data_IF_784614867918
#
_entry.id   IF_784614867918
#
_cell.length_a   1.000
_cell.length_b   1.000
_cell.length_c   1.000
_cell.angle_alpha   90.00
_cell.angle_beta   90.00
_cell.angle_gamma   90.00
#
_symmetry.space_group_name_H-M   'P 1'
#
loop_
_entity.id
_entity.type
_entity.pdbx_description
1 polymer ?
#
# COMPACT_ATOMS: atom_id res chain seq x y z
N UNK A 1 -11.09 0.59 7.79
CA UNK A 1 -11.40 1.91 7.59
C UNK A 1 -10.04 2.33 6.91
N UNK A 2 -8.63 1.62 6.52
CA UNK A 2 -7.70 2.07 6.32
C UNK A 2 -7.73 2.34 4.57
N UNK A 3 -8.46 1.88 3.76
CA UNK A 3 -8.34 2.31 2.59
C UNK A 3 -9.43 3.42 2.01
N UNK A 4 -10.23 3.48 2.54
CA UNK A 4 -11.41 4.29 2.82
C UNK A 4 -11.18 6.01 3.27
N UNK A 5 -10.51 5.87 4.04
CA UNK A 5 -9.92 6.94 4.84
C UNK A 5 -8.59 7.85 3.59
N UNK A 6 -7.66 6.81 2.90
CA UNK A 6 -6.89 7.07 2.30
C UNK A 6 -7.51 7.47 0.87
N UNK A 7 -8.50 7.30 0.41
CA UNK A 7 -9.46 7.69 -0.48
C UNK A 7 -9.72 8.92 -0.29
N UNK A 8 -10.49 9.04 0.76
CA UNK A 8 -11.32 10.93 1.29
C UNK A 8 -9.62 11.13 1.24
N UNK A 9 -8.81 11.24 1.65
CA UNK A 9 -7.76 12.36 1.72
C UNK A 9 -7.31 12.76 0.84
N UNK A 10 -6.62 11.47 -0.37
CA UNK A 10 -6.02 12.21 -1.74
C UNK A 10 -6.75 12.41 -2.51
N UNK A 11 -8.42 12.35 -2.34
CA UNK A 11 -9.39 12.85 -3.19
C UNK A 11 -9.11 14.71 -2.61
N UNK A 12 -9.45 14.90 -1.34
CA UNK A 12 -9.44 16.35 -0.97
C UNK A 12 -8.36 16.87 -1.85
N UNK A 13 -7.28 16.22 -1.43
CA UNK A 13 -5.95 17.11 -1.83
C UNK A 13 -5.60 17.21 -3.52
N UNK A 14 -6.59 16.87 -4.40
CA UNK A 14 -6.38 16.79 -5.89
C UNK A 14 -7.54 17.47 -6.58
N UNK A 15 -8.85 17.98 -5.73
CA UNK A 15 -10.34 18.60 -6.51
C UNK A 15 -10.07 19.80 -7.07
N UNK A 16 -10.41 19.11 -8.14
CA UNK A 16 -11.30 18.50 -8.84
C UNK A 16 -9.93 18.50 -9.93
N UNK A 17 -9.44 16.80 -9.49
CA UNK A 17 -8.27 15.90 -10.38
C UNK A 17 -8.94 14.62 -10.44
N UNK A 18 -7.47 13.79 -11.59
CA UNK A 18 -7.92 12.80 -11.37
C UNK A 18 -6.61 11.61 -10.31
N UNK A 19 -7.19 10.91 -10.13
CA UNK A 19 -6.49 10.08 -8.76
C UNK A 19 -6.15 8.86 -9.73
N UNK A 20 -4.83 7.93 -9.73
CA UNK A 20 -4.59 6.63 -10.02
C UNK A 20 -4.09 5.95 -8.77
N UNK A 21 -5.52 4.91 -9.10
CA UNK A 21 -5.81 3.63 -8.07
C UNK A 21 -4.58 2.29 -7.91
N UNK A 22 -3.77 2.12 -7.76
CA UNK A 22 -2.85 1.10 -7.92
C UNK A 22 -3.36 -0.55 -6.99
N UNK A 23 -3.87 -1.04 -7.62
CA UNK A 23 -4.53 -2.39 -6.42
C UNK A 23 -3.44 -3.52 -6.63
N UNK A 24 -3.06 -3.99 -5.48
CA UNK A 24 -1.95 -4.66 -5.88
C UNK A 24 -2.27 -6.17 -5.36
N UNK A 25 -3.17 -6.41 -4.61
CA UNK A 25 -4.12 -7.13 -4.35
C UNK A 25 -3.80 -8.76 -5.43
N UNK A 26 -3.78 -10.18 -4.89
CA UNK A 26 -4.15 -11.13 -6.16
C UNK A 26 -5.38 -10.55 -6.90
N UNK A 27 -5.58 -11.22 -8.07
CA UNK A 27 -7.12 -11.40 -8.91
C UNK A 27 -7.59 -12.41 -8.22
N UNK A 28 -8.73 -12.10 -7.66
CA UNK A 28 -9.82 -13.02 -7.11
C UNK A 28 -9.92 -13.89 -7.96
N UNK A 29 -9.08 -15.20 -8.01
CA UNK A 29 -8.84 -16.93 -8.17
C UNK A 29 -10.56 -17.24 -8.21
N UNK A 30 -10.44 -18.28 -7.93
CA UNK A 30 -11.92 -18.91 -7.62
C UNK A 30 -13.12 -18.51 -6.47
N UNK A 31 -12.12 -17.33 -5.67
CA UNK A 31 -12.94 -17.18 -4.40
C UNK A 31 -14.27 -15.99 -4.61
N UNK A 32 -15.37 -16.78 -4.30
CA UNK A 32 -16.32 -15.43 -4.70
C UNK A 32 -16.29 -14.67 -3.55
N UNK A 33 -16.03 -14.58 -2.91
CA UNK A 33 -16.07 -13.78 -1.50
C UNK A 33 -15.51 -12.74 -1.35
N UNK A 34 -13.87 -13.44 -2.09
CA UNK A 34 -13.00 -12.32 -2.26
C UNK A 34 -13.33 -10.77 -3.38
N UNK A 35 -13.99 -11.84 -4.48
CA UNK A 35 -14.08 -11.53 -5.59
C UNK A 35 -15.38 -10.40 -5.33
N UNK A 36 -16.20 -10.31 -4.55
CA UNK A 36 -17.22 -9.39 -4.05
C UNK A 36 -16.90 -8.17 -3.16
N UNK A 37 -15.77 -8.49 -2.68
CA UNK A 37 -15.18 -7.48 -1.35
C UNK A 37 -14.34 -6.66 -2.47
N UNK A 38 -13.29 -7.06 -3.70
CA UNK A 38 -12.86 -6.39 -4.90
C UNK A 38 -14.17 -5.54 -5.54
N UNK A 39 -14.79 -6.36 -5.52
CA UNK A 39 -15.62 -5.45 -6.89
C UNK A 39 -16.66 -3.95 -5.95
N UNK A 40 -17.17 -4.50 -4.66
CA UNK A 40 -17.74 -3.35 -4.02
C UNK A 40 -16.60 -2.58 -3.50
N UNK A 41 -15.59 -2.66 -3.27
CA UNK A 41 -14.28 -1.79 -3.49
C UNK A 41 -14.19 -0.81 -4.52
N UNK A 42 -14.24 -1.33 -5.94
CA UNK A 42 -14.50 -0.52 -7.28
C UNK A 42 -15.28 -0.05 -7.04
N UNK A 43 -16.89 -0.04 -6.89
CA UNK A 43 -17.85 0.55 -7.02
C UNK A 43 -18.00 1.65 -5.73
N UNK A 44 -17.40 1.98 -4.88
CA UNK A 44 -16.71 2.84 -4.03
C UNK A 44 -16.19 3.87 -4.53
N UNK A 45 -15.51 3.45 -5.79
CA UNK A 45 -14.97 4.87 -6.04
C UNK A 45 -15.26 5.84 -6.32
N UNK A 46 -15.24 7.31 -6.59
CA UNK A 46 -15.09 8.33 -7.35
C UNK A 46 -15.33 8.00 -8.88
N UNK A 47 -16.27 8.60 -9.24
CA UNK A 47 -16.55 8.86 -11.10
C UNK A 47 -14.66 9.36 -11.58
N UNK A 48 -13.99 8.82 -12.59
CA UNK A 48 -12.86 9.54 -12.90
C UNK A 48 -11.42 8.94 -12.39
N UNK A 49 -11.35 8.09 -11.71
CA UNK A 49 -10.20 7.22 -10.84
C UNK A 49 -9.78 6.91 -12.08
N UNK A 50 -8.48 6.30 -11.98
CA UNK A 50 -7.94 5.20 -12.90
C UNK A 50 -7.79 4.26 -11.97
N UNK A 51 -8.07 2.91 -12.32
CA UNK A 51 -7.67 1.67 -11.56
C UNK A 51 -7.05 0.93 -11.94
N UNK A 52 -5.39 0.60 -11.91
CA UNK A 52 -4.29 -0.26 -12.01
C UNK A 52 -4.35 -1.41 -11.10
N UNK A 53 -4.85 -2.65 -11.63
CA UNK A 53 -4.34 -3.77 -11.00
C UNK A 53 -3.33 -4.51 -11.13
N UNK A 54 -2.03 -4.39 -10.56
CA UNK A 54 -0.58 -4.76 -10.64
C UNK A 54 0.12 -4.70 -9.76
N UNK A 55 0.86 -6.01 -9.50
CA UNK A 55 2.04 -6.24 -8.63
C UNK A 55 3.47 -5.38 -8.54
N UNK A 56 3.42 -4.47 -10.09
CA UNK A 56 4.74 -3.89 -9.74
C UNK A 56 4.17 -2.13 -9.44
N UNK A 57 4.62 -2.00 -8.49
CA UNK A 57 3.85 -0.82 -8.00
C UNK A 57 5.34 0.21 -8.12
N UNK A 58 6.61 -0.59 -8.67
CA UNK A 58 7.31 0.22 -8.73
C UNK A 58 7.66 0.98 -10.27
N UNK A 59 7.34 -0.14 -11.01
CA UNK A 59 6.71 0.24 -12.82
C UNK A 59 5.36 1.50 -12.61
N UNK A 60 4.55 1.60 -12.16
CA UNK A 60 3.39 1.92 -11.63
C UNK A 60 3.96 3.87 -11.32
N UNK A 61 4.87 3.61 -10.36
CA UNK A 61 4.83 5.20 -9.56
C UNK A 61 5.88 6.18 -10.39
N UNK A 62 7.10 5.11 -11.06
CA UNK A 62 7.88 5.57 -11.89
C UNK A 62 7.64 5.98 -13.15
N UNK A 63 6.21 5.01 -13.53
CA UNK A 63 6.26 5.69 -15.45
C UNK A 63 4.98 7.07 -15.21
N UNK A 64 4.52 7.28 -14.08
CA UNK A 64 3.50 8.86 -14.17
C UNK A 64 3.79 9.17 -12.41
N UNK A 65 4.95 9.88 -12.32
CA UNK A 65 5.37 10.36 -10.75
C UNK A 65 4.24 11.76 -10.99
N UNK A 66 3.83 11.91 -11.30
CA UNK A 66 3.16 14.03 -12.04
C UNK A 66 1.26 13.15 -11.82
N UNK A 67 1.01 12.22 -11.83
CA UNK A 67 -0.37 11.60 -10.94
C UNK A 67 -0.42 11.69 -9.99
N UNK A 68 -1.33 11.86 -8.86
CA UNK A 68 -1.60 11.35 -8.15
C UNK A 68 -2.40 10.08 -7.74
N UNK A 69 -1.55 9.25 -6.94
CA UNK A 69 -1.56 7.53 -7.10
C UNK A 69 -2.21 7.60 -5.50
N UNK A 70 -2.70 6.55 -5.30
CA UNK A 70 -3.36 5.83 -4.01
C UNK A 70 -2.88 3.84 -4.25
N UNK A 71 -1.80 3.31 -3.60
CA UNK A 71 -1.39 2.44 -3.51
C UNK A 71 -2.20 1.57 -2.52
N UNK A 72 -2.94 0.48 -2.34
CA UNK A 72 -3.61 -0.32 -1.84
C UNK A 72 -3.33 -1.33 -1.93
N UNK A 73 -2.54 -2.32 -1.39
CA UNK A 73 -1.92 -2.05 0.15
C UNK A 73 -0.78 -2.36 -0.02
N UNK A 74 0.06 -1.77 0.82
CA UNK A 74 1.64 -2.65 0.69
C UNK A 74 2.00 -3.54 0.95
N UNK A 75 0.72 -4.42 1.86
CA UNK A 75 0.98 -5.65 2.30
C UNK A 75 0.80 -7.18 1.37
N UNK A 76 -0.18 -6.83 0.18
CA UNK A 76 -0.11 -7.32 -1.11
C UNK A 76 0.67 -7.63 -1.77
N UNK A 77 1.52 -6.24 -2.03
CA UNK A 77 2.89 -6.03 -2.92
C UNK A 77 4.08 -6.57 -1.82
N UNK A 78 4.14 -6.96 -1.05
CA UNK A 78 5.27 -7.17 -0.54
C UNK A 78 5.21 -8.75 -0.30
N UNK A 79 3.85 -9.16 0.06
CA UNK A 79 3.76 -10.76 -0.28
C UNK A 79 4.16 -10.93 -2.01
N UNK A 80 3.81 -10.33 -3.09
CA UNK A 80 4.10 -10.86 -4.13
C UNK A 80 6.04 -10.95 -4.42
N UNK A 81 6.56 -9.71 -3.49
CA UNK A 81 7.40 -9.88 -3.61
C UNK A 81 8.51 -10.71 -2.75
N UNK A 82 7.83 -11.16 -1.86
CA UNK A 82 8.76 -12.53 -1.02
C UNK A 82 8.43 -13.84 -2.02
N UNK A 83 7.29 -13.97 -2.78
CA UNK A 83 7.22 -14.80 -3.73
C UNK A 83 8.08 -14.80 -4.89
N UNK A 84 8.86 -13.86 -5.54
CA UNK A 84 9.24 -13.53 -6.29
C UNK A 84 10.58 -13.85 -5.79
N UNK A 85 11.15 -13.60 -4.97
CA UNK A 85 12.16 -13.76 -4.39
C UNK A 85 12.97 -14.64 -3.62
N UNK A 86 11.50 -15.71 -3.68
CA UNK A 86 11.88 -16.60 -2.54
C UNK A 86 12.72 -16.61 -1.06
N UNK A 87 11.67 -14.66 -0.84
CA UNK A 87 11.99 -14.66 0.54
C UNK A 87 11.44 -15.73 1.89
N UNK A 88 10.39 -16.47 1.61
CA UNK A 88 10.05 -16.74 2.43
C UNK A 88 10.84 -17.62 2.97
N UNK A 89 11.70 -18.31 2.28
CA UNK A 89 12.64 -19.51 2.86
C UNK A 89 14.06 -18.50 2.48
N UNK A 90 14.94 -18.41 1.63
CA UNK A 90 16.37 -18.13 2.28
C UNK A 90 16.28 -16.58 1.29
N UNK A 91 15.52 -16.42 0.14
CA UNK A 91 15.64 -14.92 -0.25
C UNK A 91 15.62 -14.19 0.42
N UNK A 92 15.53 -12.96 -0.17
CA UNK A 92 15.83 -11.32 0.30
C UNK A 92 14.81 -9.99 -0.61
N UNK A 93 14.02 -9.34 0.43
CA UNK A 93 13.28 -8.52 -0.20
C UNK A 93 13.81 -7.06 -0.74
N UNK A 94 15.54 -7.29 0.33
CA UNK A 94 16.26 -5.50 0.52
C UNK A 94 15.91 -4.83 -0.38
N UNK A 95 16.43 -5.24 -2.08
CA UNK A 95 16.19 -4.39 -3.23
C UNK A 95 15.17 -3.88 -3.43
N UNK A 96 14.25 -4.92 -3.45
CA UNK A 96 12.88 -4.12 -3.87
C UNK A 96 12.24 -2.77 -2.92
N UNK A 97 12.57 -3.50 -1.48
CA UNK A 97 12.29 -2.06 -0.67
C UNK A 97 12.78 -0.78 -0.43
N UNK A 98 13.95 -1.31 -1.01
CA UNK A 98 15.02 0.12 -1.66
C UNK A 98 14.37 0.66 -2.23
N UNK A 99 14.29 -0.32 -3.61
CA UNK A 99 14.10 0.51 -4.91
C UNK A 99 12.46 1.44 -4.25
N UNK A 100 11.36 0.77 -3.88
CA UNK A 100 10.30 1.30 -3.31
C UNK A 100 10.08 2.68 -2.58
N UNK A 101 11.19 2.51 -1.25
CA UNK A 101 11.58 3.87 -0.51
C UNK A 101 11.82 5.21 -1.41
N UNK A 102 12.93 4.61 -2.67
CA UNK A 102 13.47 5.13 -3.23
C UNK A 102 12.19 6.43 -4.49
N UNK A 103 11.38 5.37 -5.15
CA UNK A 103 10.29 5.78 -5.66
C UNK A 103 9.51 6.52 -4.84
N UNK A 104 9.30 6.13 -4.19
CA UNK A 104 8.40 6.99 -3.03
C UNK A 104 8.66 8.68 -2.59
N UNK A 105 10.32 8.25 -2.28
CA UNK A 105 10.90 9.93 -2.41
C UNK A 105 11.21 10.64 -3.26
N UNK A 106 10.91 9.87 -4.40
CA UNK A 106 11.17 10.85 -6.02
C UNK A 106 10.20 11.46 -6.33
N UNK A 107 8.35 10.65 -5.74
CA UNK A 107 7.08 11.01 -6.12
C UNK A 107 7.15 12.39 -5.97
N UNK A 108 6.13 13.08 -7.07
CA UNK A 108 6.21 14.60 -7.13
C UNK A 108 5.07 14.95 -6.78
N UNK A 109 3.45 14.34 -7.25
CA UNK A 109 2.22 14.47 -6.84
C UNK A 109 1.96 13.97 -5.58
N UNK A 110 0.76 14.23 -4.96
CA UNK A 110 0.07 14.06 -3.59
C UNK A 110 0.17 12.12 -3.98
N UNK A 111 0.70 11.67 -2.99
CA UNK A 111 0.59 9.81 -3.08
C UNK A 111 0.51 9.71 -1.33
N UNK A 112 -0.87 8.73 -1.55
CA UNK A 112 -1.15 7.67 -0.54
C UNK A 112 -0.64 6.44 -0.56
N UNK A 113 -0.03 5.35 0.86
CA UNK A 113 0.27 4.51 0.41
C UNK A 113 -0.36 3.84 1.68
N UNK A 114 -1.29 2.56 1.31
CA UNK A 114 -2.15 2.19 2.40
C UNK A 114 -1.30 0.83 3.13
N UNK A 115 -0.80 0.68 4.17
CA UNK A 115 -0.14 -0.92 4.49
C UNK A 115 -0.71 -1.10 5.79
N UNK A 116 -0.94 -2.40 6.10
CA UNK A 116 -1.31 -2.71 7.45
C UNK A 116 -0.37 -2.68 8.31
N UNK A 117 -0.79 -2.83 9.45
CA UNK A 117 0.26 -2.83 11.19
C UNK A 117 0.49 -3.66 11.08
N UNK A 118 1.59 -4.08 11.77
CA UNK A 118 1.90 -5.49 12.23
C UNK A 118 2.45 -5.78 13.60
N UNK A 119 2.72 -4.93 13.67
CA UNK A 119 3.62 -4.25 15.15
C UNK A 119 2.17 -4.42 16.52
N UNK A 120 1.10 -4.11 16.09
CA UNK A 120 0.06 -4.02 16.91
C UNK A 120 -0.51 -5.58 17.52
N UNK A 121 0.07 -6.89 16.65
CA UNK A 121 0.09 -8.15 16.95
C UNK A 121 0.29 -9.43 17.49
N UNK A 122 -0.38 -10.48 18.14
CA UNK A 122 0.10 -11.21 18.80
C UNK A 122 1.39 -11.90 17.51
N UNK A 123 3.18 -12.07 18.21
CA UNK A 123 3.77 -13.19 17.50
C UNK A 123 3.15 -14.04 16.60
N UNK A 124 3.28 -13.54 15.22
CA UNK A 124 2.97 -14.93 14.55
C UNK A 124 3.61 -16.14 14.86
N UNK A 125 2.49 -17.52 14.62
CA UNK A 125 2.99 -18.95 15.28
C UNK A 125 3.89 -19.52 14.37
N UNK A 126 3.94 -19.00 12.67
CA UNK A 126 4.57 -19.19 11.83
C UNK A 126 5.87 -18.86 11.56
N UNK A 127 6.57 -19.46 11.37
CA UNK A 127 8.11 -18.43 10.60
C UNK A 127 7.54 -18.09 8.96
N UNK A 128 7.32 -18.01 8.60
CA UNK A 128 6.85 -17.11 7.54
C UNK A 128 5.99 -15.70 7.58
N UNK A 129 5.09 -15.76 8.57
CA UNK A 129 4.55 -15.13 9.65
C UNK A 129 5.07 -14.00 10.09
N UNK A 130 6.03 -14.86 10.89
CA UNK A 130 7.36 -13.98 11.45
C UNK A 130 7.72 -13.10 10.58
N UNK A 131 8.30 -13.47 9.56
CA UNK A 131 9.04 -12.96 8.60
C UNK A 131 8.41 -11.83 7.65
N UNK A 132 7.17 -12.18 7.49
CA UNK A 132 6.43 -11.01 6.64
C UNK A 132 6.18 -9.93 7.57
N UNK A 133 5.98 -10.24 8.96
CA UNK A 133 5.41 -9.10 9.84
C UNK A 133 7.17 -8.10 9.92
N UNK A 134 8.00 -8.73 10.13
CA UNK A 134 9.36 -8.36 10.31
C UNK A 134 9.95 -7.23 9.16
N UNK A 135 9.52 -7.68 7.44
CA UNK A 135 9.87 -7.30 6.42
C UNK A 135 8.81 -6.01 6.39
N UNK A 136 7.49 -6.13 6.60
CA UNK A 136 6.31 -5.17 6.53
C UNK A 136 6.39 -4.39 7.51
N UNK A 137 7.11 -4.77 8.80
CA UNK A 137 7.16 -3.36 9.77
C UNK A 137 8.38 -2.45 9.53
N UNK A 138 9.58 -3.18 8.97
CA UNK A 138 10.64 -2.50 8.58
C UNK A 138 10.36 -1.59 7.41
N UNK A 139 9.74 -1.89 6.45
CA UNK A 139 9.17 -1.64 5.10
C UNK A 139 8.62 -0.35 5.99
N UNK A 140 7.45 -0.51 6.33
CA UNK A 140 6.51 0.31 7.18
C UNK A 140 7.26 2.08 7.76
N UNK A 141 8.34 1.55 8.66
CA UNK A 141 9.47 2.45 9.44
C UNK A 141 10.35 3.59 8.47
N UNK A 142 10.72 2.66 7.17
CA UNK A 142 11.35 3.81 6.42
C UNK A 142 10.61 4.46 5.42
N UNK A 143 8.99 4.23 5.36
CA UNK A 143 7.92 4.63 4.55
C UNK A 143 7.78 5.81 5.25
N UNK A 144 7.77 5.49 6.58
CA UNK A 144 7.05 6.47 7.94
C UNK A 144 8.25 7.39 8.03
N UNK A 145 9.25 7.45 7.67
CA UNK A 145 10.25 8.16 7.56
C UNK A 145 10.50 9.10 6.09
N UNK A 146 9.98 8.81 5.49
CA UNK A 146 10.16 9.33 4.17
C UNK A 146 9.10 10.45 3.95
N UNK A 147 7.65 9.81 4.26
CA UNK A 147 6.29 10.43 3.96
C UNK A 147 6.16 11.63 5.37
N UNK A 148 5.27 12.83 4.52
CA UNK A 148 5.24 13.78 5.37
C UNK A 148 4.35 13.33 6.75
N UNK A 149 3.20 12.93 6.17
CA UNK A 149 2.22 12.58 7.00
C UNK A 149 1.79 11.06 7.45
N UNK A 150 1.69 10.54 8.44
CA UNK A 150 1.71 9.14 9.30
C UNK A 150 0.43 9.03 9.74
N UNK A 151 -0.49 7.93 9.51
CA UNK A 151 -1.75 8.26 10.51
C UNK A 151 -2.11 6.52 10.66
N UNK A 152 -2.38 6.11 11.58
CA UNK A 152 -2.90 4.68 12.34
C UNK A 152 -4.58 5.18 11.90
N UNK A 153 -5.16 4.52 11.41
CA UNK A 153 -6.96 4.10 11.15
C UNK A 153 -6.87 2.78 12.29
N UNK A 154 -7.75 3.40 13.63
CA UNK A 154 -8.31 2.61 14.91
C UNK A 154 -9.99 2.71 14.39
N UNK A 155 -10.50 1.31 14.41
CA UNK A 155 -12.11 1.37 13.87
C UNK A 155 -12.57 2.73 13.41
N UNK A 156 -12.09 2.85 12.35
CA UNK A 156 -12.52 3.69 11.30
C UNK A 156 -11.56 5.16 11.79
N UNK A 157 -11.28 5.29 12.86
CA UNK A 157 -11.09 6.59 13.30
C UNK A 157 -9.31 7.03 13.05
N UNK A 158 -9.20 8.08 12.58
CA UNK A 158 -7.42 8.53 12.43
C UNK A 158 -6.88 9.15 13.48
N UNK A 159 -5.88 8.30 13.70
CA UNK A 159 -5.27 8.76 14.85
C UNK A 159 -3.61 9.21 14.22
N UNK A 160 -3.13 10.14 14.03
CA UNK A 160 -1.93 11.33 13.56
C UNK A 160 -0.82 10.62 14.35
N UNK A 161 -0.24 9.79 14.07
CA UNK A 161 1.38 9.46 14.35
C UNK A 161 2.59 10.35 13.78
N UNK A 162 2.25 11.40 12.82
CA UNK A 162 3.28 12.24 12.54
C UNK A 162 2.23 12.98 11.37
N UNK A 163 2.73 14.41 11.83
CA UNK A 163 2.54 15.63 10.50
C UNK A 163 3.58 15.95 10.41
N UNK A 164 3.04 16.70 8.82
CA UNK A 164 4.40 18.07 8.22
C UNK A 164 5.14 18.82 9.14
N UNK A 165 5.88 18.76 8.74
CA UNK A 165 6.93 19.73 9.73
C UNK A 165 7.01 20.97 8.94
#
# INVERSE_FOLDING_TARGET
>A
GKSRWAEDVIAAAVQPGPVRYVATGASPGADDEWARRVAAHRESRPEGWLTTETTDVLAALRDDPATATLVDDLGGWLTGEMDRCDAWNAGAVTQSTDALVAAVAAFTAPLALVSPEVGLTVVPATNAGRRFADELGALNQRLAATCERVVLIVAGQPITVKEPS
#
